data_IF_452815691931
#
_entry.id   IF_452815691931
#
_cell.length_a   1.000
_cell.length_b   1.000
_cell.length_c   1.000
_cell.angle_alpha   90.00
_cell.angle_beta   90.00
_cell.angle_gamma   90.00
#
_symmetry.space_group_name_H-M   'P 1'
#
loop_
_entity.id
_entity.type
_entity.pdbx_description
1 polymer ?
#
# COMPACT_ATOMS: atom_id res chain seq x y z
N UNK A 1 -15.22 -2.44 -1.28
CA UNK A 1 -14.71 -2.75 0.97
C UNK A 1 -13.97 -1.62 1.37
N UNK A 2 -14.26 -1.43 2.58
CA UNK A 2 -13.09 -0.43 2.96
C UNK A 2 -11.84 -0.74 3.98
N UNK A 3 -11.00 -0.43 3.85
CA UNK A 3 -9.46 -0.66 4.30
C UNK A 3 -9.31 0.24 5.26
N UNK A 4 -8.94 -0.28 6.14
CA UNK A 4 -8.42 0.34 7.27
C UNK A 4 -7.00 1.11 7.51
N UNK A 5 -6.75 2.79 7.50
CA UNK A 5 -5.83 3.74 7.51
C UNK A 5 -5.20 4.13 8.30
N UNK A 6 -4.18 4.43 8.63
CA UNK A 6 -2.93 5.20 9.55
C UNK A 6 -2.74 6.42 9.22
N UNK A 7 -3.18 7.65 9.13
CA UNK A 7 -3.03 8.75 8.44
C UNK A 7 -1.53 9.28 9.29
N UNK A 8 -0.58 10.19 8.60
CA UNK A 8 0.79 10.51 9.29
C UNK A 8 0.12 11.32 10.68
N UNK A 9 -0.63 11.83 10.34
CA UNK A 9 -1.23 12.75 11.84
C UNK A 9 -1.81 11.75 13.18
N UNK A 10 -1.15 10.61 12.64
CA UNK A 10 -1.80 9.58 13.64
C UNK A 10 -3.51 9.04 14.14
N UNK A 11 -4.30 9.72 13.29
CA UNK A 11 -5.41 9.35 12.93
C UNK A 11 -5.34 8.15 12.51
N UNK A 12 -7.05 7.49 12.94
CA UNK A 12 -7.43 6.30 12.22
C UNK A 12 -8.59 6.32 11.40
N UNK A 13 -8.52 5.65 9.75
CA UNK A 13 -10.22 5.98 9.24
C UNK A 13 -9.69 4.46 8.68
N UNK A 14 -11.57 4.55 7.70
CA UNK A 14 -11.50 3.44 6.84
C UNK A 14 -12.04 4.37 5.63
N UNK A 15 -11.15 3.97 4.46
CA UNK A 15 -11.17 4.33 3.44
C UNK A 15 -11.62 3.21 2.36
N UNK A 16 -12.16 4.40 0.86
CA UNK A 16 -12.60 3.22 -0.08
C UNK A 16 -11.12 2.86 -0.68
N UNK A 17 -11.03 1.45 -1.34
CA UNK A 17 -9.91 1.01 -1.94
C UNK A 17 -9.69 2.10 -3.01
N UNK A 18 -10.65 2.31 -3.99
CA UNK A 18 -9.92 3.70 -4.36
C UNK A 18 -9.08 5.04 -4.79
N UNK A 19 -9.83 5.10 -3.08
CA UNK A 19 -8.90 6.42 -2.69
C UNK A 19 -7.80 5.91 -1.94
N UNK A 20 -7.77 4.78 -1.54
CA UNK A 20 -6.10 4.45 -1.30
C UNK A 20 -5.02 4.52 -1.82
N UNK A 21 -5.20 4.57 -3.14
CA UNK A 21 -3.52 4.76 -4.00
C UNK A 21 -3.45 6.13 -4.15
N UNK A 22 -4.65 6.80 -4.25
CA UNK A 22 -4.36 8.45 -3.91
C UNK A 22 -3.80 8.82 -2.53
N UNK A 23 -3.98 8.49 -1.48
CA UNK A 23 -3.33 8.48 -0.45
C UNK A 23 -2.14 8.06 0.00
N UNK A 24 -1.68 6.68 -0.58
CA UNK A 24 -0.30 6.27 -1.04
C UNK A 24 0.30 7.55 -1.76
N UNK A 25 -0.17 7.78 -3.24
CA UNK A 25 0.75 8.99 -4.05
C UNK A 25 1.03 10.12 -3.15
N UNK A 26 -0.19 10.64 -2.60
CA UNK A 26 -0.12 12.10 -1.72
C UNK A 26 0.99 11.85 -0.28
N UNK A 27 1.18 10.88 0.27
CA UNK A 27 1.77 10.73 1.28
C UNK A 27 0.74 11.08 2.48
N UNK A 28 -0.32 10.96 2.64
CA UNK A 28 -1.36 11.38 3.87
C UNK A 28 -1.08 10.14 4.50
N UNK A 29 -1.02 9.05 4.06
CA UNK A 29 -1.16 7.73 5.68
C UNK A 29 0.29 6.82 5.24
N UNK A 30 0.45 6.28 6.51
CA UNK A 30 1.84 6.14 7.07
C UNK A 30 1.14 4.30 6.76
N UNK A 31 0.39 3.78 7.04
CA UNK A 31 -0.34 2.61 7.20
C UNK A 31 -1.28 2.21 6.50
N UNK A 32 -1.84 0.51 6.42
CA UNK A 32 -2.91 0.30 5.69
C UNK A 32 -3.01 -1.31 5.81
N UNK A 33 -4.10 -1.43 6.00
CA UNK A 33 -4.88 -3.12 6.49
C UNK A 33 -5.02 -3.67 4.96
N UNK A 34 -4.43 -4.61 4.76
CA UNK A 34 -4.90 -5.59 3.81
C UNK A 34 -5.07 -7.35 4.52
N UNK A 35 -5.65 -8.46 3.27
CA UNK A 35 -5.63 -9.50 4.34
C UNK A 35 -4.51 -10.36 4.80
N UNK A 36 -3.93 -9.74 4.33
CA UNK A 36 -2.18 -10.38 4.93
C UNK A 36 -1.85 -9.75 6.10
N UNK A 37 -2.47 -8.53 6.61
CA UNK A 37 -1.99 -7.77 7.88
C UNK A 37 -2.01 -6.59 7.41
N UNK A 38 -0.78 -5.31 8.25
CA UNK A 38 -0.46 -4.30 7.69
C UNK A 38 0.65 -4.20 6.86
N UNK A 39 0.29 -3.23 6.19
CA UNK A 39 1.36 -2.83 5.09
C UNK A 39 2.04 -1.30 5.37
N UNK A 40 3.00 -0.92 5.61
CA UNK A 40 3.73 0.05 6.01
C UNK A 40 4.34 1.07 5.16
N UNK A 41 4.39 1.95 4.72
CA UNK A 41 4.62 2.96 3.27
C UNK A 41 6.01 2.94 3.81
N UNK A 42 6.66 2.95 2.63
CA UNK A 42 8.23 3.22 2.99
C UNK A 42 9.27 2.10 3.14
N UNK A 43 8.41 1.22 3.63
CA UNK A 43 9.01 0.07 4.76
C UNK A 43 8.59 -1.40 3.70
N UNK A 44 7.21 -2.03 3.65
CA UNK A 44 6.62 -2.94 2.89
C UNK A 44 6.30 -2.76 1.52
N UNK A 45 6.78 -3.63 0.64
CA UNK A 45 6.49 -3.70 -0.42
C UNK A 45 5.08 -3.27 -0.70
N UNK A 46 4.62 -1.66 -1.48
CA UNK A 46 3.51 -1.33 -1.64
C UNK A 46 2.55 -2.06 -2.84
N UNK A 47 3.39 -2.01 -3.87
CA UNK A 47 3.44 -2.46 -5.51
C UNK A 47 4.73 -3.32 -5.95
N UNK A 48 4.35 -4.70 -5.82
CA UNK A 48 5.69 -5.45 -6.72
C UNK A 48 5.18 -5.27 -7.82
N UNK A 49 5.53 -4.72 -9.08
CA UNK A 49 5.49 -4.79 -10.62
C UNK A 49 5.85 -6.34 -10.48
N UNK A 50 5.16 -6.75 -11.45
CA UNK A 50 5.50 -8.50 -11.65
C UNK A 50 6.21 -7.82 -13.22
N UNK A 51 7.41 -7.05 -12.91
CA UNK A 51 8.27 -6.65 -14.30
C UNK A 51 9.88 -7.39 -14.42
N UNK A 52 10.25 -7.26 -13.04
CA UNK A 52 11.61 -7.51 -12.50
C UNK A 52 12.24 -9.42 -12.71
N UNK A 53 11.15 -9.89 -12.77
CA UNK A 53 11.59 -11.27 -12.61
C UNK A 53 11.74 -12.33 -14.13
N UNK A 54 11.60 -11.30 -15.00
CA UNK A 54 11.58 -11.90 -16.74
C UNK A 54 13.31 -11.87 -17.38
N UNK A 55 14.17 -10.83 -16.49
CA UNK A 55 15.28 -10.32 -17.17
C UNK A 55 16.40 -11.12 -16.57
N UNK A 56 16.20 -11.88 -15.82
CA UNK A 56 17.05 -12.64 -15.77
C UNK A 56 17.49 -14.83 -15.48
N UNK A 57 16.69 -15.23 -16.03
CA UNK A 57 16.68 -16.71 -16.69
C UNK A 57 15.85 -16.77 -17.94
N UNK A 58 16.53 -16.13 -19.21
CA UNK A 58 16.26 -16.71 -20.71
C UNK A 58 16.36 -17.83 -21.13
N UNK A 59 15.72 -18.68 -21.29
CA UNK A 59 15.88 -20.02 -22.03
C UNK A 59 14.46 -20.10 -23.15
#
# INVERSE_FOLDING_TARGET
>A
MLIQVNYADGRNDYVKGFVLDRLIETKEIVKFKRSSGWVTIGVDPVRTTRRELKTKFGW
#
